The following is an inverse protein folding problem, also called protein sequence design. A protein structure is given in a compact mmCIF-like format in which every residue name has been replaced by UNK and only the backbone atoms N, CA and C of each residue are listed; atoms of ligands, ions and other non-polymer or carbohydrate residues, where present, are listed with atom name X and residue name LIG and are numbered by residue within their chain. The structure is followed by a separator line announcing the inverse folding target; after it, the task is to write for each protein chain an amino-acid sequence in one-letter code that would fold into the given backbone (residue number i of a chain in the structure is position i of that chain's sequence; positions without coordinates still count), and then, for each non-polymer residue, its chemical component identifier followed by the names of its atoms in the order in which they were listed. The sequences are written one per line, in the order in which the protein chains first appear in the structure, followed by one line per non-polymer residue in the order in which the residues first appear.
data_IF_839160690512
#
_entry.id   IF_839160690512
#
_cell.length_a   1.000
_cell.length_b   1.000
_cell.length_c   1.000
_cell.angle_alpha   90.00
_cell.angle_beta   90.00
_cell.angle_gamma   90.00
#
_symmetry.space_group_name_H-M   'P 1'
#
loop_
_entity.id
_entity.type
_entity.pdbx_description
1 polymer ?
#
# COMPACT_ATOMS: atom_id res chain seq x y z
N UNK A 1 35.81 -1.45 63.99
CA UNK A 1 35.00 -1.16 62.65
C UNK A 1 35.57 -0.36 61.32
N UNK A 2 36.84 -1.63 60.74
CA UNK A 2 37.23 -1.14 59.81
C UNK A 2 37.27 -2.02 58.19
N UNK A 3 36.54 -3.25 58.25
CA UNK A 3 36.59 -4.63 57.12
C UNK A 3 35.62 -4.37 56.45
N UNK A 4 34.67 -3.68 56.01
CA UNK A 4 33.74 -3.42 55.58
C UNK A 4 33.26 -2.66 54.45
N UNK A 5 34.14 -1.39 54.03
CA UNK A 5 34.11 -0.66 53.38
C UNK A 5 35.49 -0.75 51.81
N UNK A 6 36.11 -1.49 52.07
CA UNK A 6 37.05 -2.82 50.98
C UNK A 6 36.25 -2.95 49.80
N UNK A 7 35.15 -3.82 50.44
CA UNK A 7 34.64 -4.89 49.41
C UNK A 7 33.11 -4.34 48.59
N UNK A 8 32.56 -2.97 49.93
CA UNK A 8 31.64 -2.45 48.88
C UNK A 8 32.42 -1.47 47.76
N UNK A 9 33.33 -0.30 47.90
CA UNK A 9 34.06 -0.08 46.92
C UNK A 9 34.46 -0.97 45.89
N UNK A 10 35.08 -2.31 46.12
CA UNK A 10 35.52 -3.75 44.80
C UNK A 10 33.97 -3.45 44.10
N UNK A 11 33.09 -3.39 44.53
CA UNK A 11 31.40 -3.98 44.08
C UNK A 11 31.22 -3.13 43.10
N UNK A 12 31.04 -1.41 43.73
CA UNK A 12 30.75 -0.17 43.13
C UNK A 12 31.29 -0.22 41.96
N UNK A 13 32.87 0.00 41.97
CA UNK A 13 33.77 -0.36 41.18
C UNK A 13 33.55 -1.20 39.52
N UNK A 14 32.98 -2.76 40.16
CA UNK A 14 32.67 -3.56 39.25
C UNK A 14 31.40 -3.38 38.79
N UNK A 15 30.90 -2.91 39.51
CA UNK A 15 29.18 -2.79 39.13
C UNK A 15 29.33 -1.41 37.78
N UNK A 16 30.63 -0.38 38.13
CA UNK A 16 30.41 0.34 37.18
C UNK A 16 31.32 0.46 35.83
N UNK A 17 32.07 -0.50 36.10
CA UNK A 17 32.86 -1.09 34.84
C UNK A 17 32.12 -2.20 33.88
N UNK A 18 31.10 -3.02 34.84
CA UNK A 18 30.15 -3.76 33.85
C UNK A 18 29.10 -2.76 32.95
N UNK A 19 28.80 -1.14 33.86
CA UNK A 19 27.83 -0.95 33.42
C UNK A 19 28.63 0.23 31.90
N UNK A 20 29.76 0.37 32.11
CA UNK A 20 30.69 1.07 31.27
C UNK A 20 30.46 0.27 29.79
N UNK A 21 30.73 -0.94 30.18
CA UNK A 21 31.34 -2.06 29.33
C UNK A 21 29.32 -2.58 28.82
N UNK A 22 28.35 -2.65 29.10
CA UNK A 22 27.54 -2.57 28.59
C UNK A 22 26.80 -1.49 27.88
N UNK A 23 27.36 -0.16 27.91
CA UNK A 23 27.17 1.28 27.21
C UNK A 23 27.89 0.85 25.74
N UNK A 24 29.25 0.52 26.15
CA UNK A 24 29.47 0.72 25.12
C UNK A 24 29.10 -0.47 23.80
N UNK A 25 28.62 -1.63 24.63
CA UNK A 25 27.98 -2.63 23.31
C UNK A 25 26.91 -1.91 23.04
N UNK A 26 26.17 -0.35 23.74
CA UNK A 26 24.93 -0.49 22.99
C UNK A 26 25.23 0.43 22.20
N UNK A 27 26.40 1.19 21.65
CA UNK A 27 26.69 1.99 20.95
C UNK A 27 27.06 1.66 19.44
N UNK A 28 27.51 -0.04 19.32
CA UNK A 28 27.68 -0.78 17.83
C UNK A 28 26.36 -1.06 17.12
N UNK A 29 26.26 0.19 16.95
CA UNK A 29 24.61 0.45 15.92
C UNK A 29 25.28 0.26 14.52
N UNK A 30 25.02 -0.77 13.98
CA UNK A 30 25.05 -1.38 12.80
C UNK A 30 25.02 -0.02 11.65
N UNK A 31 26.18 0.76 11.79
CA UNK A 31 26.10 1.41 9.60
C UNK A 31 25.57 0.89 8.81
N UNK A 32 24.65 0.30 8.55
CA UNK A 32 24.26 0.06 7.09
C UNK A 32 25.16 0.96 6.10
N UNK A 33 26.49 0.67 5.47
CA UNK A 33 27.05 2.00 4.80
C UNK A 33 26.01 1.66 3.45
N UNK A 34 24.93 2.51 3.11
CA UNK A 34 24.10 2.45 1.85
C UNK A 34 24.56 3.66 0.94
N UNK A 35 25.33 4.46 1.46
CA UNK A 35 26.15 5.45 0.80
C UNK A 35 26.85 4.90 -0.59
N UNK A 36 27.50 3.81 -0.67
CA UNK A 36 28.32 3.11 -0.92
C UNK A 36 27.74 2.29 -2.68
N UNK A 37 26.73 2.19 -2.95
CA UNK A 37 25.79 1.21 -3.41
C UNK A 37 25.06 2.37 -4.12
N UNK A 38 24.85 3.72 -3.63
CA UNK A 38 24.23 4.69 -4.33
C UNK A 38 25.60 5.16 -5.50
N UNK A 39 26.81 5.89 -4.84
CA UNK A 39 27.76 6.21 -5.14
C UNK A 39 27.98 4.94 -6.40
N UNK A 40 28.09 3.94 -6.74
CA UNK A 40 28.28 2.76 -7.29
C UNK A 40 27.38 2.89 -8.65
N UNK A 41 25.93 3.12 -8.30
CA UNK A 41 24.77 3.24 -9.04
C UNK A 41 25.46 4.03 -9.78
N UNK A 42 25.58 5.24 -9.98
CA UNK A 42 25.91 6.73 -10.03
C UNK A 42 27.04 6.43 -11.18
N UNK A 43 27.72 5.49 -10.59
CA UNK A 43 29.13 5.72 -11.65
C UNK A 43 29.50 4.11 -12.67
N UNK A 44 28.61 3.09 -11.90
CA UNK A 44 28.55 1.92 -13.10
C UNK A 44 26.82 2.18 -13.77
N UNK A 45 25.74 2.47 -13.12
CA UNK A 45 24.60 2.79 -13.66
C UNK A 45 24.15 4.04 -14.51
N UNK A 46 23.79 3.78 -15.39
CA UNK A 46 23.40 4.99 -16.39
C UNK A 46 22.67 5.87 -15.45
N UNK A 47 22.56 7.29 -15.52
CA UNK A 47 22.11 8.18 -14.67
C UNK A 47 20.30 7.93 -15.14
N UNK A 48 19.96 7.64 -16.19
CA UNK A 48 18.57 7.11 -16.79
C UNK A 48 17.73 6.23 -16.01
N UNK A 49 18.94 5.51 -15.49
CA UNK A 49 17.76 4.19 -14.66
C UNK A 49 17.82 4.66 -13.78
N UNK A 50 18.16 5.66 -13.08
CA UNK A 50 17.61 5.98 -11.99
C UNK A 50 16.43 7.14 -11.86
N UNK A 51 16.45 8.13 -13.33
CA UNK A 51 15.41 8.66 -13.08
C UNK A 51 14.21 7.60 -13.70
N UNK A 52 14.37 6.73 -14.75
CA UNK A 52 13.57 5.51 -15.01
C UNK A 52 12.50 4.88 -13.68
N UNK A 53 13.26 4.63 -12.63
CA UNK A 53 13.18 4.03 -11.48
C UNK A 53 12.13 5.35 -10.56
N UNK A 54 12.30 6.52 -10.83
CA UNK A 54 11.17 7.84 -9.76
C UNK A 54 10.33 7.80 -10.77
N UNK A 55 10.56 7.78 -12.57
CA UNK A 55 9.24 7.84 -13.12
C UNK A 55 7.94 6.56 -13.05
N UNK A 56 8.71 5.83 -12.95
CA UNK A 56 8.02 4.30 -12.41
C UNK A 56 7.06 4.47 -11.20
N UNK A 57 7.93 4.96 -10.60
CA UNK A 57 7.31 5.01 -9.20
C UNK A 57 6.44 5.91 -8.89
N UNK A 58 6.62 7.21 -9.71
CA UNK A 58 5.56 7.93 -10.09
C UNK A 58 4.25 7.53 -10.84
N UNK A 59 4.29 6.75 -12.16
CA UNK A 59 3.50 6.07 -13.06
C UNK A 59 2.80 5.47 -11.88
N UNK A 60 3.42 4.74 -10.98
CA UNK A 60 2.60 3.80 -9.63
C UNK A 60 1.73 4.45 -9.03
N UNK A 61 2.17 5.29 -8.25
CA UNK A 61 1.79 6.47 -7.32
C UNK A 61 -0.02 6.81 -8.05
N UNK A 62 0.09 7.62 -9.19
CA UNK A 62 -0.70 8.19 -10.24
C UNK A 62 -1.90 7.58 -10.11
N UNK A 63 -1.41 6.17 -10.57
CA UNK A 63 -2.36 5.01 -10.93
C UNK A 63 -3.34 4.55 -9.45
N UNK A 64 -2.62 4.41 -7.93
CA UNK A 64 -3.04 4.23 -7.43
C UNK A 64 -4.31 5.33 -6.86
N UNK A 65 -3.67 6.74 -6.82
CA UNK A 65 -5.06 8.06 -6.73
C UNK A 65 -5.76 8.11 -7.72
N UNK A 66 -5.49 7.59 -8.94
CA UNK A 66 -6.65 7.47 -9.99
C UNK A 66 -7.57 6.37 -9.46
N UNK A 67 -7.45 5.60 -8.99
CA UNK A 67 -7.92 4.12 -8.42
C UNK A 67 -8.70 4.63 -7.38
N UNK A 68 -8.06 5.15 -6.40
CA UNK A 68 -8.75 5.82 -5.39
C UNK A 68 -10.05 6.99 -5.43
N UNK A 69 -9.68 7.76 -6.71
CA UNK A 69 -10.41 8.43 -7.01
C UNK A 69 -11.78 7.86 -7.78
N UNK A 70 -11.78 7.26 -8.27
CA UNK A 70 -12.46 6.13 -8.72
C UNK A 70 -13.85 5.07 -7.76
N UNK A 71 -12.76 4.96 -6.80
CA UNK A 71 -13.52 4.49 -5.49
C UNK A 71 -14.57 5.66 -4.64
N UNK A 72 -13.88 6.70 -4.64
CA UNK A 72 -14.91 7.59 -3.96
C UNK A 72 -15.97 7.95 -5.26
N UNK A 73 -15.74 7.87 -6.31
CA UNK A 73 -16.24 8.11 -7.25
C UNK A 73 -17.99 7.15 -6.94
N UNK A 74 -17.12 5.85 -6.90
CA UNK A 74 -18.56 4.64 -6.97
C UNK A 74 -19.30 4.72 -5.89
N UNK A 75 -18.48 5.00 -4.62
CA UNK A 75 -19.44 5.76 -3.47
C UNK A 75 -20.76 6.78 -3.96
N UNK A 76 -20.28 7.62 -4.48
CA UNK A 76 -21.09 8.94 -4.42
C UNK A 76 -22.30 8.45 -5.39
N UNK A 77 -21.89 7.70 -6.26
CA UNK A 77 -22.89 7.08 -7.68
C UNK A 77 -23.86 6.37 -6.92
N UNK A 78 -23.67 5.26 -6.00
CA UNK A 78 -24.63 4.34 -5.21
C UNK A 78 -24.97 5.16 -4.20
N UNK A 79 -24.89 6.29 -3.78
CA UNK A 79 -25.55 7.26 -2.47
C UNK A 79 -26.49 7.78 -3.95
N UNK A 80 -26.30 8.04 -4.66
CA UNK A 80 -26.89 8.78 -6.19
C UNK A 80 -28.05 7.93 -6.44
N UNK A 81 -27.78 6.66 -6.76
CA UNK A 81 -28.85 5.59 -7.36
C UNK A 81 -28.76 4.41 -6.65
N UNK A 82 -29.78 4.46 -5.44
CA UNK A 82 -30.09 3.40 -4.72
C UNK A 82 -30.69 1.66 -5.27
N UNK A 83 -30.85 2.13 -6.36
CA UNK A 83 -31.48 0.97 -6.98
C UNK A 83 -30.81 0.64 -7.69
N UNK A 84 -29.11 0.91 -8.13
CA UNK A 84 -28.46 0.01 -8.42
C UNK A 84 -27.31 -0.57 -7.49
N UNK A 85 -27.62 0.02 -6.04
CA UNK A 85 -27.12 -0.91 -5.24
C UNK A 85 -27.79 -1.97 -4.70
N UNK A 86 -29.15 -2.01 -4.62
CA UNK A 86 -29.81 -3.00 -4.84
C UNK A 86 -29.41 -4.35 -6.02
N UNK A 87 -29.33 -3.73 -7.13
CA UNK A 87 -29.03 -4.78 -8.25
C UNK A 87 -27.49 -5.66 -8.03
N UNK A 88 -26.68 -5.18 -7.09
CA UNK A 88 -25.75 -5.52 -6.63
C UNK A 88 -25.84 -6.51 -5.26
N UNK A 89 -26.63 -6.98 -5.01
CA UNK A 89 -27.06 -7.78 -3.89
C UNK A 89 -26.60 -7.29 -2.55
N UNK A 90 -26.31 -6.45 -2.27
CA UNK A 90 -25.25 -5.76 -0.99
C UNK A 90 -26.39 -4.33 -0.39
N UNK A 91 -26.12 -5.07 1.05
CA UNK A 91 -26.98 -4.14 2.12
C UNK A 91 -26.71 -2.23 2.29
N UNK A 92 -25.33 -2.30 1.75
CA UNK A 92 -24.49 -0.99 2.09
C UNK A 92 -23.80 -0.55 0.85
N UNK A 93 -23.62 0.47 0.56
CA UNK A 93 -22.59 0.75 -0.43
C UNK A 93 -21.24 0.44 -0.28
N UNK A 94 -20.77 0.73 0.86
CA UNK A 94 -19.25 0.08 1.20
C UNK A 94 -19.08 -0.99 0.91
N UNK A 95 -19.48 -2.05 1.73
CA UNK A 95 -19.53 -3.88 1.16
C UNK A 95 -19.80 -3.91 -0.72
N UNK A 96 -20.41 -3.32 -0.99
CA UNK A 96 -20.22 -3.65 -2.52
C UNK A 96 -19.59 -2.59 -3.15
N UNK A 97 -19.07 -1.40 -2.74
CA UNK A 97 -17.87 -1.00 -3.44
C UNK A 97 -16.52 -1.60 -2.94
N UNK A 98 -16.74 -2.04 -1.75
CA UNK A 98 -15.40 -3.40 -1.23
C UNK A 98 -15.16 -4.50 -2.37
N UNK A 99 -16.55 -4.78 -2.45
CA UNK A 99 -16.43 -6.17 -3.73
C UNK A 99 -15.71 -5.60 -5.14
N UNK A 100 -16.32 -4.49 -5.63
CA UNK A 100 -15.95 -4.19 -6.67
C UNK A 100 -14.46 -3.52 -7.12
N UNK A 101 -13.76 -3.22 -5.54
CA UNK A 101 -12.04 -2.68 -5.83
C UNK A 101 -11.59 -4.27 -5.45
N UNK A 102 -11.98 -5.27 -4.78
CA UNK A 102 -11.12 -6.89 -4.51
C UNK A 102 -11.40 -7.13 -6.15
N UNK A 103 -11.95 -7.43 -7.14
CA UNK A 103 -12.43 -7.71 -8.23
C UNK A 103 -11.17 -7.15 -9.20
N UNK A 104 -11.22 -5.74 -9.18
CA UNK A 104 -10.30 -5.10 -9.98
C UNK A 104 -8.73 -5.55 -9.33
N UNK A 105 -8.57 -5.33 -7.73
CA UNK A 105 -7.13 -5.39 -7.22
C UNK A 105 -6.59 -6.72 -7.48
N UNK A 106 -7.74 -7.63 -7.35
CA UNK A 106 -7.05 -9.25 -8.27
C UNK A 106 -7.16 -9.93 -9.23
N UNK A 107 -8.05 -8.53 -10.07
CA UNK A 107 -8.02 -9.07 -11.38
C UNK A 107 -9.36 -10.01 -11.76
N UNK A 108 -9.97 -10.12 -10.50
CA UNK A 108 -10.86 -11.36 -11.08
C UNK A 108 -12.25 -10.80 -11.76
N UNK A 109 -12.87 -12.24 -12.76
CA UNK A 109 -13.73 -11.06 -13.57
C UNK A 109 -15.14 -11.03 -12.75
N UNK A 110 -15.88 -9.91 -13.26
CA UNK A 110 -17.21 -9.77 -13.21
C UNK A 110 -17.90 -10.28 -13.89
N UNK A 111 -18.75 -11.48 -13.28
CA UNK A 111 -19.77 -12.32 -13.71
C UNK A 111 -20.77 -11.37 -14.89
N UNK A 112 -21.57 -10.32 -14.05
CA UNK A 112 -22.33 -9.84 -14.76
C UNK A 112 -22.14 -8.78 -16.15
N UNK A 113 -20.92 -9.08 -16.51
CA UNK A 113 -20.25 -8.26 -17.82
C UNK A 113 -20.03 -9.40 -18.76
N UNK A 114 -19.84 -10.89 -18.66
CA UNK A 114 -20.08 -11.77 -19.64
C UNK A 114 -18.53 -12.01 -20.30
N UNK A 115 -17.81 -11.91 -19.17
CA UNK A 115 -16.19 -11.55 -19.98
C UNK A 115 -15.84 -10.86 -20.79
N UNK A 116 -16.48 -9.53 -21.35
CA UNK A 116 -16.14 -8.68 -21.84
C UNK A 116 -15.21 -7.51 -21.04
N UNK A 117 -14.01 -7.09 -21.47
CA UNK A 117 -13.29 -6.41 -20.96
C UNK A 117 -12.84 -4.61 -21.49
N UNK A 118 -12.42 -3.70 -20.78
CA UNK A 118 -11.94 -2.45 -21.21
C UNK A 118 -13.15 -1.98 -21.60
N UNK A 119 -13.08 -1.42 -22.93
CA UNK A 119 -14.17 -0.69 -23.73
C UNK A 119 -15.50 -1.11 -23.94
N UNK A 120 -14.96 -2.88 -24.30
CA UNK A 120 -16.22 -3.38 -24.48
C UNK A 120 -16.92 -3.79 -22.86
N UNK A 121 -16.33 -3.89 -22.09
CA UNK A 121 -17.25 -3.73 -20.99
C UNK A 121 -17.89 -2.75 -20.23
N UNK A 122 -17.29 -1.41 -21.13
CA UNK A 122 -18.07 0.45 -20.49
C UNK A 122 -18.97 -0.10 -21.36
N UNK A 123 -18.64 -0.17 -22.59
CA UNK A 123 -19.77 0.10 -23.86
C UNK A 123 -21.31 -0.83 -23.11
N UNK A 124 -20.68 -2.45 -23.20
CA UNK A 124 -22.13 -3.04 -22.65
C UNK A 124 -22.73 -2.46 -20.71
N UNK A 125 -22.02 -1.98 -19.61
CA UNK A 125 -22.45 -1.53 -18.65
C UNK A 125 -23.38 0.13 -19.21
N UNK A 126 -23.15 0.65 -19.49
CA UNK A 126 -24.05 1.43 -20.16
C UNK A 126 -25.14 1.50 -21.72
N UNK A 127 -24.89 0.19 -21.63
CA UNK A 127 -26.07 -0.71 -23.01
C UNK A 127 -27.73 -0.48 -22.01
N UNK A 128 -28.67 -0.28 -22.70
CA UNK A 128 -29.80 -0.86 -22.13
C UNK A 128 -30.27 -2.05 -21.75
N UNK A 129 -29.26 -3.26 -22.62
CA UNK A 129 -29.44 -4.94 -22.32
C UNK A 129 -28.66 -4.97 -21.00
N UNK A 130 -28.05 -3.95 -20.40
CA UNK A 130 -27.67 -4.36 -19.12
C UNK A 130 -28.14 -4.42 -18.35
N UNK A 131 -28.77 -5.61 -17.22
CA UNK A 131 -29.28 -5.61 -16.15
C UNK A 131 -29.29 -5.72 -14.50
N UNK A 132 -28.15 -5.53 -14.58
CA UNK A 132 -26.82 -6.03 -13.45
C UNK A 132 -26.37 -4.37 -12.87
N UNK A 133 -25.68 -4.51 -11.59
CA UNK A 133 -25.64 -3.27 -11.38
C UNK A 133 -24.21 -2.47 -12.02
N UNK A 134 -25.16 -1.34 -12.55
CA UNK A 134 -24.36 -0.49 -13.47
C UNK A 134 -23.37 0.20 -12.99
N UNK A 135 -23.39 1.02 -11.47
CA UNK A 135 -22.14 1.23 -10.85
C UNK A 135 -20.75 0.78 -10.41
N UNK A 136 -20.89 -0.17 -10.13
CA UNK A 136 -20.29 -1.44 -10.43
C UNK A 136 -19.37 -2.06 -11.46
N UNK A 137 -20.27 -2.22 -12.29
CA UNK A 137 -20.20 -2.40 -13.67
C UNK A 137 -19.14 -1.10 -14.62
N UNK A 138 -19.61 -0.01 -14.31
CA UNK A 138 -18.74 1.16 -14.97
C UNK A 138 -17.08 1.12 -14.02
N UNK A 139 -17.45 1.00 -12.95
CA UNK A 139 -15.89 1.41 -11.94
C UNK A 139 -15.23 0.32 -12.54
N UNK A 140 -15.44 -1.26 -12.82
CA UNK A 140 -14.68 -1.98 -12.97
C UNK A 140 -14.32 -2.03 -14.20
N UNK A 141 -14.88 -1.47 -15.61
CA UNK A 141 -14.83 -1.30 -16.83
C UNK A 141 -13.29 -0.59 -16.89
N UNK A 142 -13.31 0.60 -15.97
CA UNK A 142 -12.29 1.78 -16.11
C UNK A 142 -11.21 1.89 -15.39
N UNK A 143 -11.54 0.78 -14.25
CA UNK A 143 -10.09 0.89 -13.16
C UNK A 143 -9.66 -0.73 -13.63
#
# INVERSE_FOLDING_TARGET
MVRVLPLITMQIRRNSLLLACLSMLLFTGCSQRQGGDIIDQFREGKPQEFLQTSVDRMATLAMRDNLDSLYLLMSKLYLRNPEELKKSGFLDARTAGQQVRMAIEMQQPLPTLGGKKDLAALSYAMSPEFLGDRVGAFIYAVG
#
